data_IF_085199526952
#
_entry.id   IF_085199526952
#
_cell.length_a   1.000
_cell.length_b   1.000
_cell.length_c   1.000
_cell.angle_alpha   90.00
_cell.angle_beta   90.00
_cell.angle_gamma   90.00
#
_symmetry.space_group_name_H-M   'P 1'
#
loop_
_entity.id
_entity.type
_entity.pdbx_description
1 polymer ?
#
# COMPACT_ATOMS: atom_id res chain seq x y z
N UNK A 1 30.25 -20.01 -27.41
CA UNK A 1 30.02 -18.40 -27.38
C UNK A 1 29.25 -17.84 -26.54
N UNK A 2 29.79 -16.68 -25.60
CA UNK A 2 28.98 -15.54 -25.22
C UNK A 2 28.30 -14.64 -26.12
N UNK A 3 26.77 -15.03 -26.02
CA UNK A 3 25.57 -14.81 -26.13
C UNK A 3 25.93 -13.07 -27.05
N UNK A 4 25.62 -12.55 -28.24
CA UNK A 4 25.90 -11.54 -28.48
C UNK A 4 25.23 -10.32 -27.68
N UNK A 5 25.75 -9.31 -27.41
CA UNK A 5 25.64 -8.27 -26.14
C UNK A 5 24.09 -7.74 -26.36
N UNK A 6 23.78 -7.79 -28.03
CA UNK A 6 22.50 -7.14 -28.35
C UNK A 6 21.80 -8.37 -29.24
N UNK A 7 20.51 -8.85 -29.09
CA UNK A 7 19.68 -9.24 -29.65
C UNK A 7 18.87 -8.01 -30.57
N UNK A 8 19.04 -8.40 -31.66
CA UNK A 8 18.32 -7.26 -32.42
C UNK A 8 17.70 -8.05 -33.96
N UNK A 9 16.49 -8.45 -33.85
CA UNK A 9 15.57 -9.40 -34.29
C UNK A 9 15.59 -7.89 -36.13
N UNK A 10 15.78 -8.84 -37.28
CA UNK A 10 16.28 -8.18 -38.46
C UNK A 10 15.04 -8.37 -39.11
N UNK A 11 14.30 -9.57 -39.35
CA UNK A 11 12.99 -9.64 -39.82
C UNK A 11 11.90 -9.29 -39.39
N UNK A 12 11.55 -8.17 -39.72
CA UNK A 12 10.29 -7.26 -39.63
C UNK A 12 8.96 -8.26 -40.09
N UNK A 13 8.19 -8.19 -38.93
CA UNK A 13 7.09 -8.48 -39.17
C UNK A 13 5.83 -7.42 -39.71
N UNK A 14 5.81 -7.29 -41.09
CA UNK A 14 5.03 -6.14 -42.13
C UNK A 14 3.44 -6.39 -41.43
N UNK A 15 3.00 -4.41 -41.19
CA UNK A 15 1.71 -4.18 -40.86
C UNK A 15 1.66 -4.39 -39.33
N UNK A 16 2.28 -4.86 -38.27
CA UNK A 16 1.82 -4.91 -37.03
C UNK A 16 1.86 -4.25 -35.93
N UNK A 17 3.13 -3.19 -36.49
CA UNK A 17 4.03 -1.88 -35.45
C UNK A 17 3.08 -0.69 -36.11
N UNK A 18 2.79 0.30 -35.22
CA UNK A 18 2.63 1.93 -36.01
C UNK A 18 3.73 2.16 -36.57
N UNK A 19 3.37 2.94 -37.89
CA UNK A 19 4.29 3.78 -37.96
C UNK A 19 4.96 4.77 -37.61
N UNK A 20 5.82 5.02 -37.74
CA UNK A 20 7.11 6.05 -37.22
C UNK A 20 7.62 6.62 -37.98
N UNK A 21 7.93 8.53 -37.74
CA UNK A 21 8.32 9.17 -39.11
C UNK A 21 8.96 10.16 -38.41
N UNK A 22 10.39 9.89 -38.19
CA UNK A 22 11.55 10.82 -38.08
C UNK A 22 11.36 12.24 -38.56
N UNK A 23 11.59 13.39 -37.63
CA UNK A 23 11.01 14.96 -38.12
C UNK A 23 12.31 15.48 -36.93
N UNK A 24 12.16 17.15 -37.11
CA UNK A 24 13.25 17.28 -36.03
C UNK A 24 11.97 18.58 -34.97
N UNK A 25 12.69 18.26 -33.75
CA UNK A 25 12.18 19.68 -33.31
C UNK A 25 12.52 20.73 -33.27
N UNK A 26 11.65 21.73 -32.68
CA UNK A 26 12.22 23.02 -32.20
C UNK A 26 13.53 23.53 -32.36
N UNK A 27 14.06 22.78 -31.57
CA UNK A 27 15.65 22.97 -31.40
C UNK A 27 16.49 22.54 -31.99
N UNK A 28 16.29 22.03 -33.22
CA UNK A 28 16.92 21.05 -33.81
C UNK A 28 17.22 19.19 -33.93
N UNK A 29 16.56 19.52 -32.63
CA UNK A 29 16.92 17.77 -32.42
C UNK A 29 15.82 16.79 -32.96
N UNK A 30 16.14 15.47 -33.25
CA UNK A 30 15.13 14.27 -33.59
C UNK A 30 13.77 14.18 -32.29
N UNK A 31 13.29 14.33 -33.14
CA UNK A 31 11.56 13.41 -32.25
C UNK A 31 11.26 12.75 -33.43
N UNK A 32 10.09 12.17 -33.44
CA UNK A 32 9.21 11.15 -34.25
C UNK A 32 7.72 11.50 -34.18
N UNK A 33 7.33 11.52 -34.71
CA UNK A 33 5.30 11.13 -35.07
C UNK A 33 5.08 10.28 -35.79
N UNK A 34 4.31 9.29 -34.76
CA UNK A 34 3.71 7.76 -34.48
C UNK A 34 2.31 8.19 -35.30
N UNK A 35 2.28 7.27 -36.25
CA UNK A 35 0.81 7.16 -36.77
C UNK A 35 0.20 6.17 -36.62
N UNK A 36 -1.42 5.98 -36.54
CA UNK A 36 -1.45 4.91 -36.68
C UNK A 36 -3.19 5.12 -37.36
N UNK A 37 -3.95 4.10 -38.03
CA UNK A 37 -4.92 4.31 -38.74
C UNK A 37 -6.39 4.68 -36.95
N UNK A 38 -7.12 5.44 -37.72
CA UNK A 38 -8.36 5.58 -36.79
C UNK A 38 -7.66 6.34 -35.46
N UNK A 39 -6.25 6.84 -35.06
CA UNK A 39 -6.10 7.62 -34.14
C UNK A 39 -4.98 8.76 -34.21
N UNK A 40 -5.37 9.81 -33.21
CA UNK A 40 -4.61 10.92 -33.31
C UNK A 40 -3.21 11.04 -33.12
N UNK A 41 -2.20 11.30 -34.01
CA UNK A 41 -0.88 10.58 -34.17
C UNK A 41 -0.56 11.59 -32.73
N UNK A 42 0.32 10.99 -32.51
CA UNK A 42 1.78 11.18 -31.07
C UNK A 42 3.02 11.38 -31.22
N UNK A 43 3.58 12.34 -30.38
CA UNK A 43 5.46 12.18 -30.42
C UNK A 43 6.03 11.21 -29.27
N UNK A 44 7.11 10.45 -29.94
CA UNK A 44 7.80 10.23 -29.09
C UNK A 44 8.27 10.76 -28.18
N UNK A 45 8.58 12.27 -28.53
CA UNK A 45 9.52 13.23 -27.72
C UNK A 45 8.78 14.70 -28.31
N UNK A 46 9.17 15.22 -27.00
CA UNK A 46 8.89 16.73 -27.21
C UNK A 46 9.67 17.38 -28.58
N UNK A 47 8.23 18.25 -29.41
CA UNK A 47 8.52 18.77 -30.24
C UNK A 47 9.43 19.86 -30.09
N UNK A 48 9.37 20.31 -29.08
CA UNK A 48 10.30 22.17 -28.60
C UNK A 48 11.44 21.76 -28.36
N UNK A 49 11.62 20.43 -27.19
CA UNK A 49 13.40 20.13 -26.83
C UNK A 49 13.46 19.05 -26.03
N UNK A 50 13.55 17.74 -26.97
CA UNK A 50 13.62 16.36 -26.78
C UNK A 50 14.18 16.09 -25.54
N UNK A 51 15.69 16.47 -25.50
CA UNK A 51 16.73 16.55 -23.98
C UNK A 51 15.75 16.78 -22.87
N UNK A 52 15.22 18.07 -22.60
CA UNK A 52 14.61 18.69 -22.00
C UNK A 52 13.85 17.74 -21.02
N UNK A 53 12.73 17.38 -22.04
CA UNK A 53 11.87 16.31 -21.55
C UNK A 53 12.18 14.68 -20.95
N UNK A 54 13.55 14.13 -21.68
CA UNK A 54 14.42 13.42 -21.52
C UNK A 54 14.78 13.99 -19.82
N UNK A 55 15.47 14.92 -19.79
CA UNK A 55 15.44 15.31 -18.29
C UNK A 55 14.81 14.94 -16.93
N UNK A 56 13.69 15.64 -17.24
CA UNK A 56 12.36 15.48 -16.46
C UNK A 56 11.82 14.42 -16.39
N UNK A 57 11.56 13.37 -17.49
CA UNK A 57 11.49 11.96 -17.47
C UNK A 57 12.16 11.30 -16.62
N UNK A 58 13.75 11.37 -16.31
CA UNK A 58 14.11 10.44 -15.77
C UNK A 58 14.89 10.83 -14.73
N UNK A 59 14.39 12.25 -13.99
CA UNK A 59 14.24 12.47 -12.96
C UNK A 59 14.04 11.31 -11.76
N UNK A 60 13.06 11.13 -11.45
CA UNK A 60 12.37 9.87 -10.28
C UNK A 60 12.89 9.19 -10.45
N UNK A 61 13.34 8.15 -11.88
CA UNK A 61 13.65 7.34 -12.26
C UNK A 61 15.25 7.29 -11.39
N UNK A 62 16.06 8.18 -11.56
CA UNK A 62 17.46 8.28 -11.45
C UNK A 62 17.62 8.43 -9.47
N UNK A 63 16.67 9.09 -9.06
CA UNK A 63 16.44 9.05 -7.40
C UNK A 63 16.47 7.82 -6.92
N UNK A 64 15.53 6.95 -7.71
CA UNK A 64 14.92 5.41 -7.12
C UNK A 64 16.24 4.84 -7.23
N UNK A 65 16.98 5.31 -8.96
CA UNK A 65 18.18 3.61 -8.83
C UNK A 65 19.20 4.21 -8.20
N UNK A 66 19.08 5.19 -7.39
CA UNK A 66 20.32 5.21 -6.04
C UNK A 66 20.15 5.19 -4.97
N UNK A 67 18.86 4.93 -4.60
CA UNK A 67 18.26 4.47 -3.24
C UNK A 67 18.36 3.29 -3.33
N UNK A 68 17.92 2.24 -4.49
CA UNK A 68 17.20 0.76 -4.61
C UNK A 68 18.50 0.42 -4.80
N UNK A 69 19.45 0.72 -5.41
CA UNK A 69 20.94 0.11 -5.94
C UNK A 69 20.77 -1.44 -6.65
N UNK A 70 20.08 -1.31 -7.56
CA UNK A 70 19.93 -2.66 -8.14
C UNK A 70 20.63 -2.93 -9.02
N UNK A 71 20.68 -4.70 -9.48
CA UNK A 71 21.26 -5.20 -9.63
C UNK A 71 21.34 -4.68 -11.36
N UNK A 72 20.41 -4.51 -12.04
CA UNK A 72 19.76 -4.61 -12.98
C UNK A 72 18.60 -3.53 -13.91
N UNK A 73 19.13 -2.34 -14.73
CA UNK A 73 17.85 -1.50 -15.01
C UNK A 73 17.56 -1.99 -16.53
N UNK A 74 16.25 -2.08 -16.24
CA UNK A 74 15.13 -2.45 -17.72
C UNK A 74 14.89 -1.03 -18.27
N UNK A 75 14.87 -0.98 -19.46
CA UNK A 75 14.35 0.34 -19.98
C UNK A 75 13.44 -0.30 -21.26
N UNK A 76 12.35 -0.40 -20.97
CA UNK A 76 11.28 -0.36 -22.16
C UNK A 76 11.19 0.77 -23.20
N UNK A 77 11.03 0.77 -24.65
CA UNK A 77 10.71 1.84 -25.23
C UNK A 77 12.35 2.91 -25.29
N UNK A 78 12.87 2.53 -26.69
CA UNK A 78 14.26 3.27 -27.01
C UNK A 78 14.01 4.39 -27.66
N UNK A 79 12.47 4.87 -27.90
CA UNK A 79 12.43 6.12 -28.76
C UNK A 79 13.49 6.71 -29.58
N UNK A 80 13.93 8.06 -29.47
CA UNK A 80 14.70 8.44 -30.11
C UNK A 80 15.98 8.86 -29.46
N UNK A 81 16.24 8.00 -28.15
CA UNK A 81 17.51 7.88 -27.68
C UNK A 81 17.67 8.90 -26.16
N UNK A 82 17.12 9.85 -26.56
CA UNK A 82 17.53 10.92 -25.17
C UNK A 82 17.44 10.28 -23.60
N UNK A 83 16.51 9.85 -23.08
CA UNK A 83 16.11 8.89 -22.14
C UNK A 83 17.34 8.22 -21.72
N UNK A 84 17.63 7.56 -22.47
CA UNK A 84 18.66 6.59 -22.33
C UNK A 84 19.95 7.38 -22.60
N UNK A 85 20.33 8.25 -23.14
CA UNK A 85 21.80 8.99 -22.95
C UNK A 85 21.55 9.69 -21.79
N UNK A 86 20.56 10.28 -21.22
CA UNK A 86 20.51 10.81 -19.54
C UNK A 86 20.95 10.15 -18.75
N UNK A 87 20.10 9.19 -18.89
CA UNK A 87 20.70 7.82 -18.06
C UNK A 87 21.93 6.97 -18.00
N UNK A 88 22.68 7.15 -18.92
CA UNK A 88 23.43 6.60 -19.00
C UNK A 88 24.73 7.78 -18.53
N UNK A 89 24.68 8.65 -18.59
CA UNK A 89 25.40 10.24 -18.58
C UNK A 89 25.20 10.37 -16.48
N UNK A 90 23.80 10.25 -15.67
CA UNK A 90 23.65 10.59 -14.73
C UNK A 90 23.70 9.54 -13.85
N UNK A 91 24.13 8.06 -14.43
CA UNK A 91 24.41 7.23 -13.25
C UNK A 91 26.37 6.09 -13.87
N UNK A 92 26.64 7.47 -14.65
CA UNK A 92 28.29 6.89 -15.33
C UNK A 92 28.83 6.78 -13.95
N UNK A 93 29.09 6.82 -12.57
CA UNK A 93 29.52 6.37 -11.23
C UNK A 93 28.84 4.60 -11.09
N UNK A 94 27.91 4.58 -11.70
CA UNK A 94 27.07 3.42 -11.24
C UNK A 94 27.78 1.90 -12.19
N UNK A 95 28.35 1.06 -11.83
CA UNK A 95 28.09 -0.34 -13.19
C UNK A 95 27.30 -1.03 -13.32
N UNK A 96 25.71 -0.42 -13.11
CA UNK A 96 24.93 -1.20 -13.21
C UNK A 96 24.33 -1.76 -14.91
N UNK A 97 24.34 -2.86 -15.15
CA UNK A 97 23.99 -2.95 -16.52
C UNK A 97 22.65 -2.91 -17.10
N UNK A 98 22.34 -2.43 -18.08
CA UNK A 98 21.07 -1.66 -18.38
C UNK A 98 20.92 -2.52 -20.26
N UNK A 99 19.43 -3.03 -19.69
CA UNK A 99 18.69 -3.69 -21.09
C UNK A 99 17.95 -2.64 -21.72
N UNK A 100 18.03 -2.51 -22.62
CA UNK A 100 17.24 -1.81 -23.82
C UNK A 100 16.13 -2.52 -24.19
N UNK A 101 14.17 -2.69 -24.04
CA UNK A 101 13.63 -3.70 -24.85
C UNK A 101 12.95 -2.49 -25.52
N UNK A 102 12.52 -2.82 -26.96
CA UNK A 102 12.11 -2.44 -27.86
C UNK A 102 11.15 -3.34 -28.52
N UNK A 103 10.15 -3.05 -29.08
CA UNK A 103 9.21 -4.35 -29.79
C UNK A 103 8.72 -3.34 -31.30
N UNK A 104 8.77 -2.35 -31.13
CA UNK A 104 8.60 -1.82 -33.02
C UNK A 104 9.80 -1.66 -33.38
N UNK A 105 10.45 -2.66 -34.00
CA UNK A 105 11.56 -3.16 -34.55
C UNK A 105 11.75 -2.61 -35.75
N UNK A 106 10.74 -1.72 -36.91
CA UNK A 106 11.29 -1.27 -37.92
C UNK A 106 11.69 0.40 -37.40
N UNK A 107 10.92 0.63 -36.42
CA UNK A 107 11.35 2.23 -35.84
C UNK A 107 12.87 2.29 -35.36
N UNK A 108 13.36 0.65 -35.04
CA UNK A 108 14.44 0.96 -34.15
C UNK A 108 15.63 1.32 -35.12
N UNK A 109 14.96 0.08 -35.80
CA UNK A 109 16.46 0.23 -36.95
C UNK A 109 16.57 1.08 -38.12
N UNK A 110 15.28 2.11 -38.42
CA UNK A 110 14.92 3.79 -38.62
C UNK A 110 15.79 4.05 -37.99
N UNK A 111 15.49 4.54 -36.98
CA UNK A 111 16.60 5.43 -35.99
C UNK A 111 18.00 5.15 -36.18
N UNK A 112 18.22 3.60 -35.71
CA UNK A 112 19.74 3.12 -35.61
C UNK A 112 20.05 3.84 -36.78
N UNK A 113 19.87 4.05 -38.23
CA UNK A 113 20.82 4.47 -39.82
C UNK A 113 20.42 5.55 -38.99
N UNK A 114 20.07 6.63 -38.52
CA UNK A 114 20.05 7.99 -38.07
C UNK A 114 21.02 7.98 -36.96
N UNK A 115 21.75 7.29 -37.02
CA UNK A 115 22.54 7.36 -35.40
C UNK A 115 21.72 8.05 -33.97
N UNK A 116 20.55 7.91 -33.90
CA UNK A 116 20.06 8.12 -32.91
C UNK A 116 20.33 7.32 -31.41
N UNK A 117 21.17 6.18 -31.46
CA UNK A 117 21.54 5.28 -30.54
C UNK A 117 22.85 5.79 -30.06
N UNK A 118 23.83 6.44 -31.12
CA UNK A 118 25.12 5.89 -31.00
C UNK A 118 25.52 6.22 -29.34
N UNK A 119 25.15 6.46 -28.56
CA UNK A 119 25.94 6.74 -27.12
C UNK A 119 25.67 4.97 -26.85
N UNK A 120 24.24 5.10 -27.07
CA UNK A 120 24.19 3.28 -26.33
C UNK A 120 24.73 2.55 -26.41
N UNK A 121 24.53 2.40 -27.82
CA UNK A 121 25.03 0.99 -28.78
C UNK A 121 26.86 1.38 -28.02
N UNK A 122 27.52 2.20 -27.93
CA UNK A 122 28.68 2.34 -28.18
C UNK A 122 28.97 1.72 -26.52
N UNK A 123 27.98 1.86 -24.86
CA UNK A 123 28.33 1.41 -23.74
C UNK A 123 28.57 0.05 -23.84
N UNK A 124 29.37 -0.61 -23.17
CA UNK A 124 29.70 -1.66 -22.63
C UNK A 124 28.71 -2.26 -21.72
N UNK A 125 27.99 -0.93 -21.05
CA UNK A 125 26.79 -1.38 -19.91
C UNK A 125 25.75 -1.80 -20.39
N UNK A 126 25.30 -1.44 -21.94
CA UNK A 126 24.02 -1.13 -22.87
C UNK A 126 23.86 -2.41 -23.81
N UNK A 127 22.82 -3.64 -23.36
CA UNK A 127 22.42 -4.34 -24.08
C UNK A 127 21.07 -3.80 -24.69
N UNK A 128 20.80 -4.08 -25.69
CA UNK A 128 19.73 -3.90 -26.64
C UNK A 128 18.70 -5.19 -27.07
N UNK A 129 17.51 -4.74 -26.27
CA UNK A 129 16.61 -6.72 -26.87
C UNK A 129 15.56 -5.83 -27.50
N UNK A 130 15.81 -6.18 -29.19
CA UNK A 130 14.85 -5.23 -29.84
C UNK A 130 13.78 -6.52 -30.47
N UNK A 131 12.93 -7.07 -30.21
CA UNK A 131 12.11 -8.24 -31.28
C UNK A 131 10.89 -8.74 -30.72
N UNK A 132 9.62 -8.63 -31.52
CA UNK A 132 8.31 -9.07 -31.24
C UNK A 132 7.80 -10.42 -30.66
N UNK A 133 9.07 -11.27 -30.29
CA UNK A 133 8.83 -12.28 -29.95
C UNK A 133 9.07 -12.74 -28.42
N UNK A 134 7.62 -12.69 -28.06
CA UNK A 134 7.27 -12.94 -26.20
C UNK A 134 8.42 -13.53 -25.80
N UNK A 135 8.87 -14.54 -26.06
CA UNK A 135 9.30 -15.73 -25.63
C UNK A 135 10.40 -14.89 -25.34
N UNK A 136 11.43 -14.27 -26.03
CA UNK A 136 12.43 -13.72 -25.38
C UNK A 136 12.82 -12.61 -24.41
N UNK A 137 11.52 -12.19 -24.20
CA UNK A 137 11.34 -11.37 -22.68
C UNK A 137 10.58 -12.09 -21.64
N UNK A 138 9.87 -13.51 -21.85
CA UNK A 138 9.52 -14.13 -20.90
C UNK A 138 10.68 -14.85 -20.59
N UNK A 139 11.94 -15.54 -20.82
CA UNK A 139 12.90 -15.96 -20.29
C UNK A 139 13.40 -15.19 -19.97
N UNK A 140 13.98 -14.20 -19.94
CA UNK A 140 14.27 -12.62 -19.35
C UNK A 140 13.72 -12.71 -17.94
N UNK A 141 12.47 -12.56 -17.81
CA UNK A 141 11.27 -12.17 -16.56
C UNK A 141 11.70 -13.23 -16.15
N UNK A 142 11.72 -14.38 -16.09
CA UNK A 142 12.03 -15.86 -15.20
C UNK A 142 12.96 -15.81 -14.53
N UNK A 143 14.48 -14.93 -14.88
CA UNK A 143 15.51 -14.94 -14.32
C UNK A 143 15.60 -13.95 -13.44
N UNK A 144 14.63 -12.84 -13.70
CA UNK A 144 14.38 -11.85 -12.60
C UNK A 144 14.16 -12.06 -10.87
N UNK A 145 13.76 -13.13 -10.50
CA UNK A 145 13.52 -13.46 -9.02
C UNK A 145 15.06 -13.85 -8.55
N UNK A 146 16.32 -13.92 -8.93
CA UNK A 146 17.11 -13.94 -8.62
C UNK A 146 18.05 -12.53 -8.52
N UNK A 147 17.80 -11.51 -9.38
CA UNK A 147 17.92 -10.20 -8.74
C UNK A 147 16.92 -8.87 -8.72
N UNK A 148 17.52 -7.94 -8.69
CA UNK A 148 17.03 -6.88 -8.20
C UNK A 148 16.84 -5.99 -9.43
N UNK A 149 15.76 -5.47 -9.91
CA UNK A 149 15.89 -5.58 -11.26
C UNK A 149 14.79 -4.06 -11.09
N UNK A 150 15.25 -2.93 -11.67
CA UNK A 150 14.49 -1.77 -11.80
C UNK A 150 13.45 -1.47 -13.03
N UNK A 151 12.65 -1.00 -13.19
CA UNK A 151 12.02 -1.28 -14.83
C UNK A 151 11.58 0.49 -15.53
N UNK A 152 12.02 0.97 -16.24
CA UNK A 152 11.45 2.00 -16.33
C UNK A 152 10.76 1.62 -17.77
N UNK A 153 9.62 2.52 -18.19
CA UNK A 153 8.94 2.43 -19.43
C UNK A 153 8.28 3.75 -19.43
N UNK A 154 8.35 3.71 -21.34
CA UNK A 154 8.66 5.03 -21.99
C UNK A 154 7.55 5.05 -22.58
N UNK A 155 6.33 5.91 -22.02
CA UNK A 155 4.93 5.59 -22.80
C UNK A 155 4.81 6.01 -23.91
N UNK A 156 5.87 6.95 -24.29
CA UNK A 156 5.47 6.96 -26.12
C UNK A 156 5.46 6.06 -26.97
N UNK A 157 6.65 5.14 -26.48
CA UNK A 157 7.41 4.07 -26.87
C UNK A 157 5.69 3.22 -26.87
N UNK A 158 5.54 3.07 -25.51
CA UNK A 158 5.07 1.69 -25.23
C UNK A 158 3.29 1.83 -25.91
N UNK A 159 3.18 3.31 -26.22
CA UNK A 159 2.04 3.64 -27.13
C UNK A 159 2.05 2.85 -28.61
N UNK A 160 3.37 3.10 -28.76
CA UNK A 160 4.18 2.86 -30.03
C UNK A 160 4.04 1.08 -30.25
N UNK A 161 4.12 0.27 -29.40
CA UNK A 161 3.90 -1.01 -29.36
C UNK A 161 3.18 -1.55 -30.37
N UNK A 162 3.56 -2.69 -31.49
CA UNK A 162 2.60 -3.42 -32.09
C UNK A 162 1.44 -4.48 -31.35
N UNK A 163 0.36 -3.85 -32.20
CA UNK A 163 -0.90 -4.49 -31.38
C UNK A 163 -0.65 -6.00 -30.45
N UNK A 164 -0.30 -6.84 -31.45
CA UNK A 164 -0.34 -8.21 -30.92
C UNK A 164 0.41 -8.82 -30.02
N UNK A 165 1.18 -7.52 -28.86
CA UNK A 165 1.62 -7.92 -28.09
C UNK A 165 0.74 -7.03 -27.29
N UNK A 166 -0.20 -6.74 -27.09
CA UNK A 166 -1.19 -6.17 -25.71
C UNK A 166 -1.09 -6.74 -24.57
N UNK A 167 -0.41 -7.78 -24.29
CA UNK A 167 -0.43 -8.94 -23.10
C UNK A 167 0.99 -8.44 -22.20
N UNK A 168 1.93 -7.90 -23.46
CA UNK A 168 3.15 -7.21 -22.59
C UNK A 168 2.63 -5.70 -22.34
N UNK A 169 2.05 -5.06 -23.18
CA UNK A 169 1.36 -3.93 -23.10
C UNK A 169 1.25 -3.54 -21.85
N UNK A 170 0.03 -4.74 -21.26
CA UNK A 170 -0.78 -4.18 -19.91
C UNK A 170 -0.32 -4.73 -19.29
N UNK A 171 0.99 -5.82 -19.09
CA UNK A 171 1.47 -6.01 -17.65
C UNK A 171 2.87 -5.28 -17.69
N UNK A 172 3.52 -4.15 -19.12
CA UNK A 172 4.25 -2.87 -18.53
C UNK A 172 3.54 -1.68 -18.04
N UNK A 173 2.12 -1.35 -18.49
CA UNK A 173 1.66 -0.20 -18.00
C UNK A 173 0.68 -0.66 -16.76
N UNK A 174 0.52 -1.75 -16.04
CA UNK A 174 0.37 -2.34 -15.05
C UNK A 174 1.30 -2.07 -13.71
N UNK A 175 2.62 -2.60 -14.12
CA UNK A 175 3.99 -2.39 -13.84
C UNK A 175 3.99 -0.81 -13.51
N UNK A 176 3.97 0.18 -14.69
CA UNK A 176 4.36 1.90 -14.47
C UNK A 176 3.46 2.05 -13.51
N UNK A 177 2.23 1.81 -13.53
CA UNK A 177 0.91 2.35 -12.37
C UNK A 177 1.63 2.12 -11.17
N UNK A 178 1.58 0.88 -10.78
CA UNK A 178 2.00 0.09 -9.42
C UNK A 178 3.04 1.27 -9.05
N UNK A 179 4.32 1.44 -10.02
CA UNK A 179 5.47 2.25 -9.11
C UNK A 179 5.04 3.38 -9.09
N UNK A 180 4.42 4.28 -9.86
CA UNK A 180 3.68 5.48 -9.56
C UNK A 180 3.20 5.57 -8.02
N UNK A 181 2.12 4.52 -8.25
CA UNK A 181 1.13 4.72 -7.18
C UNK A 181 2.51 4.74 -5.94
N UNK A 182 2.98 3.51 -6.09
CA UNK A 182 3.91 3.37 -4.90
C UNK A 182 4.87 4.76 -4.32
N UNK A 183 5.71 5.89 -5.31
CA UNK A 183 6.21 7.01 -4.90
C UNK A 183 5.28 7.79 -4.43
N UNK A 184 4.03 8.05 -5.16
CA UNK A 184 3.28 8.87 -4.19
C UNK A 184 2.98 8.67 -2.95
N UNK A 185 2.77 7.31 -2.83
CA UNK A 185 2.70 6.88 -1.76
C UNK A 185 3.21 7.20 -0.43
N UNK A 186 4.71 6.93 -1.05
CA UNK A 186 5.89 7.07 0.17
C UNK A 186 6.23 8.58 0.37
N UNK A 187 5.82 9.72 -0.78
CA UNK A 187 5.89 10.63 -0.77
C UNK A 187 4.16 11.67 0.25
N UNK A 188 3.31 10.85 0.20
CA UNK A 188 2.28 10.96 1.19
C UNK A 188 2.85 10.45 2.88
N UNK A 189 3.36 9.79 3.14
CA UNK A 189 3.53 8.87 4.33
C UNK A 189 4.63 9.79 4.88
N UNK A 190 5.38 10.42 4.09
CA UNK A 190 6.81 11.17 4.14
C UNK A 190 6.39 12.63 5.06
N UNK A 191 5.07 13.16 4.26
CA UNK A 191 4.59 14.28 4.24
C UNK A 191 3.81 14.50 6.12
N UNK A 192 3.11 13.78 5.97
CA UNK A 192 2.19 13.21 7.07
C UNK A 192 2.81 12.82 8.54
N UNK A 193 4.30 12.60 8.61
CA UNK A 193 5.19 12.00 9.14
C UNK A 193 5.76 13.02 9.80
N UNK A 194 6.05 14.05 8.62
CA UNK A 194 6.86 15.08 9.39
C UNK A 194 6.21 16.30 10.09
N UNK A 195 4.74 15.99 9.40
CA UNK A 195 3.60 17.23 10.10
C UNK A 195 3.10 16.52 11.41
N UNK A 196 3.10 15.08 11.57
CA UNK A 196 2.10 14.56 12.96
C UNK A 196 3.68 15.07 13.97
N UNK A 197 4.76 14.32 13.80
CA UNK A 197 5.96 14.55 14.35
C UNK A 197 6.20 15.95 14.62
N UNK A 198 5.66 17.19 13.87
CA UNK A 198 6.66 18.19 14.10
C UNK A 198 6.06 18.87 15.74
N UNK A 199 4.50 18.28 16.08
CA UNK A 199 4.14 18.39 17.90
C UNK A 199 4.37 17.06 18.35
N UNK A 200 5.08 17.87 19.54
CA UNK A 200 5.43 16.20 20.73
C UNK A 200 4.07 15.91 21.80
N UNK A 201 3.57 14.83 21.08
CA UNK A 201 2.72 14.29 21.21
C UNK A 201 2.99 13.25 22.35
N UNK A 202 2.34 12.98 23.07
CA UNK A 202 2.62 11.56 24.40
C UNK A 202 2.50 10.56 23.85
N UNK A 203 3.77 10.31 24.58
CA UNK A 203 3.69 8.46 24.63
C UNK A 203 2.70 7.19 24.08
N UNK A 204 2.87 6.36 23.70
CA UNK A 204 1.79 5.07 24.68
C UNK A 204 2.52 3.95 25.45
N UNK A 205 4.28 4.39 26.03
CA UNK A 205 4.71 3.68 26.72
C UNK A 205 3.93 3.76 27.93
N UNK A 206 2.97 4.70 27.98
CA UNK A 206 2.36 4.82 29.96
C UNK A 206 1.61 3.64 29.52
N UNK A 207 0.63 2.94 29.19
CA UNK A 207 -0.33 2.10 28.72
C UNK A 207 0.42 0.66 28.86
N UNK A 208 1.45 0.24 29.47
CA UNK A 208 2.09 -0.83 29.75
C UNK A 208 1.25 -1.26 31.14
N UNK A 209 1.02 -3.62 30.58
CA UNK A 209 0.68 -3.80 31.87
C UNK A 209 -0.42 -4.02 32.78
N UNK A 210 -1.75 -3.70 31.49
CA UNK A 210 -2.95 -3.18 31.98
C UNK A 210 -3.89 -4.58 32.49
N UNK A 211 -3.39 -5.60 31.77
CA UNK A 211 -3.54 -7.05 32.40
C UNK A 211 -4.96 -7.60 32.44
N UNK A 212 -5.72 -6.85 31.36
CA UNK A 212 -7.39 -7.04 31.52
C UNK A 212 -8.01 -7.20 30.17
N UNK A 213 -8.89 -8.00 29.83
CA UNK A 213 -9.50 -8.34 28.52
C UNK A 213 -9.56 -7.17 27.56
N UNK A 214 -9.17 -7.17 26.26
CA UNK A 214 -9.82 -6.35 25.48
C UNK A 214 -10.90 -7.08 24.07
N UNK A 215 -11.56 -6.09 24.04
CA UNK A 215 -12.77 -6.19 22.61
C UNK A 215 -12.37 -5.12 22.03
N UNK A 216 -11.84 -5.54 20.65
CA UNK A 216 -11.21 -5.10 19.26
C UNK A 216 -12.32 -4.60 18.76
N UNK A 217 -12.98 -3.48 18.29
CA UNK A 217 -14.37 -3.32 17.49
C UNK A 217 -14.17 -2.60 16.68
N UNK A 218 -14.30 -3.28 14.82
CA UNK A 218 -13.97 -3.29 13.24
C UNK A 218 -15.10 -3.20 12.96
N UNK A 219 -15.35 -2.32 11.86
CA UNK A 219 -16.58 -2.34 11.23
C UNK A 219 -16.69 -2.84 10.19
N UNK A 220 -16.40 -4.18 10.27
CA UNK A 220 -17.17 -5.37 9.09
C UNK A 220 -18.61 -5.61 9.58
N UNK A 221 -19.83 -6.19 8.65
CA UNK A 221 -20.96 -6.43 8.63
C UNK A 221 -21.50 -7.08 9.98
N UNK A 222 -20.69 -8.23 10.74
CA UNK A 222 -21.34 -8.25 11.96
C UNK A 222 -21.00 -7.88 12.79
N UNK A 223 -20.88 -6.64 13.18
CA UNK A 223 -20.86 -5.12 13.51
C UNK A 223 -22.04 -5.40 14.86
N UNK A 224 -23.18 -5.23 13.33
CA UNK A 224 -24.39 -4.63 14.15
C UNK A 224 -24.97 -5.78 15.20
N UNK A 225 -24.48 -7.13 15.13
CA UNK A 225 -24.88 -8.03 15.78
C UNK A 225 -24.37 -8.12 17.33
N UNK A 226 -23.36 -7.15 17.56
CA UNK A 226 -22.48 -7.00 18.38
C UNK A 226 -22.90 -5.73 19.01
N UNK A 227 -23.51 -4.71 19.00
CA UNK A 227 -23.55 -3.63 19.72
C UNK A 227 -24.83 -3.87 21.01
N UNK A 228 -25.76 -4.83 20.79
CA UNK A 228 -26.78 -5.15 22.23
C UNK A 228 -25.31 -5.53 23.33
N UNK A 229 -24.43 -6.02 23.01
CA UNK A 229 -23.64 -6.32 24.02
C UNK A 229 -22.52 -5.51 24.15
N UNK A 230 -21.82 -4.48 23.70
CA UNK A 230 -20.71 -4.06 24.03
C UNK A 230 -20.84 -3.15 25.31
N UNK A 231 -21.74 -2.92 25.54
CA UNK A 231 -22.06 -1.53 26.71
C UNK A 231 -21.47 -2.40 28.33
N UNK A 232 -21.98 -4.04 28.33
CA UNK A 232 -22.65 -4.48 29.13
C UNK A 232 -20.70 -5.29 29.02
N UNK A 233 -20.49 -5.30 28.08
CA UNK A 233 -18.49 -6.13 28.01
C UNK A 233 -17.68 -4.97 28.37
N UNK A 234 -18.00 -3.30 28.10
CA UNK A 234 -17.22 -2.70 28.76
C UNK A 234 -17.08 -2.58 30.60
N UNK A 235 -17.54 -3.26 31.48
CA UNK A 235 -17.69 -3.83 32.86
C UNK A 235 -16.77 -4.66 33.02
N UNK A 236 -16.29 -5.35 31.76
CA UNK A 236 -15.64 -6.54 32.03
C UNK A 236 -14.34 -6.19 31.53
N UNK A 237 -13.67 -5.48 30.55
CA UNK A 237 -12.61 -5.25 29.21
C UNK A 237 -12.65 -4.17 28.90
N UNK A 238 -11.63 -4.00 28.39
CA UNK A 238 -11.49 -2.42 27.89
C UNK A 238 -11.58 -2.80 26.14
N UNK A 239 -12.51 -1.61 25.61
CA UNK A 239 -13.20 -1.81 24.41
C UNK A 239 -12.67 -0.45 23.39
N UNK A 240 -11.27 -1.28 22.72
CA UNK A 240 -10.56 -0.17 21.48
C UNK A 240 -11.49 -0.25 20.51
N UNK A 241 -11.53 0.84 19.66
CA UNK A 241 -12.21 0.45 18.51
C UNK A 241 -11.79 1.44 16.57
N UNK A 242 -11.94 1.13 16.11
CA UNK A 242 -11.00 1.79 14.55
C UNK A 242 -11.90 2.60 14.28
N UNK A 243 -11.46 3.52 13.72
CA UNK A 243 -12.15 4.94 13.16
C UNK A 243 -13.45 4.46 12.10
N UNK A 244 -13.27 3.80 11.77
CA UNK A 244 -14.68 3.46 10.60
C UNK A 244 -15.87 2.91 11.17
N UNK A 245 -15.91 2.63 12.90
CA UNK A 245 -16.65 1.58 13.41
C UNK A 245 -16.93 2.66 14.58
N UNK A 246 -17.06 4.00 14.89
CA UNK A 246 -16.37 4.53 15.83
C UNK A 246 -17.74 5.68 15.76
N UNK A 247 -18.18 5.64 14.44
CA UNK A 247 -19.62 6.47 13.83
C UNK A 247 -21.19 5.69 14.37
N UNK A 248 -20.39 4.20 14.01
CA UNK A 248 -21.69 3.36 14.42
C UNK A 248 -21.75 3.30 15.71
N UNK A 249 -20.64 3.09 16.72
CA UNK A 249 -21.23 3.16 18.07
C UNK A 249 -21.82 4.29 18.83
N UNK A 250 -21.23 5.28 18.24
CA UNK A 250 -21.79 6.73 19.03
C UNK A 250 -23.27 6.75 18.67
N UNK A 251 -23.75 6.91 17.65
CA UNK A 251 -25.27 6.57 17.31
C UNK A 251 -25.76 5.26 18.09
N UNK A 252 -25.59 4.88 18.47
CA UNK A 252 -25.95 3.48 19.61
C UNK A 252 -25.55 4.39 20.95
N UNK A 253 -25.42 4.60 21.20
CA UNK A 253 -24.87 5.18 22.84
C UNK A 253 -23.35 4.17 23.46
N UNK A 254 -22.67 3.78 22.19
CA UNK A 254 -21.42 3.28 22.96
C UNK A 254 -20.30 4.22 22.40
N UNK A 255 -19.57 4.52 23.84
CA UNK A 255 -18.62 5.05 23.97
C UNK A 255 -17.52 4.15 23.67
N UNK A 256 -16.51 4.31 23.19
CA UNK A 256 -15.20 3.05 23.30
C UNK A 256 -14.07 3.67 24.09
N UNK A 257 -13.37 3.12 25.01
CA UNK A 257 -12.09 2.99 25.42
C UNK A 257 -11.27 4.23 24.79
N UNK A 258 -11.21 3.60 23.13
CA UNK A 258 -9.81 4.62 22.73
C UNK A 258 -10.79 4.31 21.44
N UNK A 259 -10.13 4.67 20.27
CA UNK A 259 -10.35 5.03 18.86
C UNK A 259 -8.58 5.28 18.24
N UNK A 260 -8.49 3.81 17.59
CA UNK A 260 -7.70 4.09 16.78
C UNK A 260 -7.46 4.31 14.88
N UNK A 261 -6.78 4.99 14.61
CA UNK A 261 -6.47 5.19 13.17
C UNK A 261 -5.55 5.41 12.65
N UNK A 262 -5.22 4.52 11.05
CA UNK A 262 -3.84 4.93 10.41
C UNK A 262 -3.68 5.02 9.06
N UNK A 263 -4.72 5.68 8.15
CA UNK A 263 -4.47 5.85 6.95
C UNK A 263 -3.92 7.19 6.41
N UNK A 264 -2.90 6.85 5.42
CA UNK A 264 -2.47 8.44 5.30
C UNK A 264 -3.57 9.28 4.00
N UNK A 265 -4.17 8.67 4.17
CA UNK A 265 -5.47 9.14 2.48
C UNK A 265 -5.88 10.43 3.00
N UNK A 266 -6.03 11.74 2.48
CA UNK A 266 -6.74 12.58 2.71
C UNK A 266 -8.12 12.40 3.34
N UNK A 267 -8.74 11.36 2.24
CA UNK A 267 -10.62 10.91 1.62
C UNK A 267 -10.56 10.31 3.77
N UNK A 268 -9.94 10.11 5.15
CA UNK A 268 -10.23 10.00 6.27
C UNK A 268 -10.88 10.95 6.96
N UNK A 269 -10.66 12.23 6.75
CA UNK A 269 -12.10 12.80 7.21
C UNK A 269 -13.16 13.18 7.15
N UNK A 270 -13.93 11.72 6.38
CA UNK A 270 -15.17 11.41 6.86
C UNK A 270 -15.13 10.44 7.33
N UNK A 271 -14.09 9.64 8.36
CA UNK A 271 -14.23 8.63 9.30
C UNK A 271 -14.71 9.65 10.71
N UNK A 272 -14.49 11.12 11.03
CA UNK A 272 -14.70 11.14 11.89
C UNK A 272 -16.42 12.46 12.09
N UNK A 273 -17.00 11.81 11.15
CA UNK A 273 -17.92 12.15 10.00
C UNK A 273 -19.18 11.57 11.77
N UNK A 274 -20.24 12.28 12.45
CA UNK A 274 -21.32 11.46 13.35
C UNK A 274 -20.60 10.88 14.42
N UNK A 275 -19.35 11.18 14.68
CA UNK A 275 -19.08 11.26 16.01
C UNK A 275 -17.73 11.84 15.76
N UNK A 276 -17.80 13.24 16.69
CA UNK A 276 -16.59 14.21 17.58
C UNK A 276 -16.60 14.14 19.08
N UNK A 277 -15.84 13.46 19.82
CA UNK A 277 -15.58 13.62 21.14
C UNK A 277 -14.16 14.07 21.48
N UNK A 278 -14.37 14.95 22.32
CA UNK A 278 -13.38 15.49 23.51
C UNK A 278 -12.62 14.46 24.36
N UNK A 279 -13.12 13.93 24.48
CA UNK A 279 -12.84 12.62 26.07
C UNK A 279 -12.54 11.28 25.66
N UNK A 280 -12.85 11.15 24.13
CA UNK A 280 -12.72 9.53 23.45
C UNK A 280 -10.77 10.14 23.35
N UNK A 281 -9.75 8.82 23.59
CA UNK A 281 -8.56 8.93 23.02
C UNK A 281 -8.05 8.41 21.73
N UNK A 282 -7.72 9.10 20.80
CA UNK A 282 -7.40 8.93 19.53
C UNK A 282 -5.90 8.64 19.58
N UNK A 283 -5.46 6.80 19.37
CA UNK A 283 -4.27 6.44 19.29
C UNK A 283 -3.86 6.44 17.22
N UNK A 284 -3.06 7.25 17.18
CA UNK A 284 -2.79 7.22 15.79
C UNK A 284 -1.61 7.06 15.27
N UNK A 285 -1.32 6.28 14.12
CA UNK A 285 -0.14 5.91 13.22
C UNK A 285 1.02 7.35 13.26
N UNK A 286 1.99 7.63 13.44
CA UNK A 286 2.62 8.96 13.16
C UNK A 286 2.74 9.09 11.34
N UNK A 287 1.96 8.03 10.76
CA UNK A 287 1.91 8.76 9.10
C UNK A 287 0.30 8.68 8.60
N UNK A 288 -0.58 9.30 9.56
CA UNK A 288 -1.92 9.30 9.48
C UNK A 288 -1.82 10.49 8.99
N UNK A 289 -3.15 10.46 7.85
CA UNK A 289 -3.17 11.88 7.35
C UNK A 289 -3.40 13.50 8.44
N UNK A 290 -2.38 14.08 7.96
CA UNK A 290 -1.71 15.01 9.45
C UNK A 290 -3.51 15.60 9.61
N UNK A 291 -4.33 16.44 8.61
CA UNK A 291 -5.20 17.26 8.77
C UNK A 291 -6.01 16.80 9.62
N UNK A 292 -6.25 15.40 9.54
CA UNK A 292 -7.35 14.74 10.80
C UNK A 292 -6.82 14.67 12.11
N UNK A 293 -5.59 14.62 12.39
CA UNK A 293 -4.90 14.39 13.85
C UNK A 293 -5.13 16.15 14.45
N UNK A 294 -4.86 17.38 13.42
CA UNK A 294 -5.05 18.23 13.88
C UNK A 294 -6.32 18.58 13.90
N UNK A 295 -7.56 18.32 13.20
CA UNK A 295 -8.96 18.55 13.62
C UNK A 295 -9.39 17.96 14.80
N UNK A 296 -8.97 16.90 15.61
CA UNK A 296 -9.44 15.80 16.33
C UNK A 296 -9.46 16.30 17.37
N UNK A 297 -10.80 16.51 18.39
CA UNK A 297 -10.49 17.88 19.55
C UNK A 297 -10.40 16.88 21.05
N UNK A 298 -10.56 15.74 20.64
CA UNK A 298 -10.49 14.76 22.54
C UNK A 298 -8.22 14.42 22.28
N UNK A 299 -8.35 13.74 23.10
CA UNK A 299 -6.78 13.29 23.14
C UNK A 299 -6.08 12.95 22.22
N UNK A 300 -4.64 12.80 21.95
CA UNK A 300 -3.92 12.39 21.15
C UNK A 300 -2.88 11.74 21.62
N UNK A 301 -2.71 10.68 20.91
CA UNK A 301 -1.09 9.70 21.25
C UNK A 301 -0.73 9.20 19.70
N UNK A 302 0.43 9.61 19.93
CA UNK A 302 1.18 9.16 18.33
C UNK A 302 1.61 7.96 18.76
N UNK A 303 1.87 6.72 17.87
CA UNK A 303 2.57 5.35 17.79
C UNK A 303 3.25 5.22 16.42
N UNK A 304 4.72 4.83 16.71
CA UNK A 304 5.41 5.00 15.55
C UNK A 304 5.17 3.31 15.00
N UNK A 305 5.45 2.74 13.88
CA UNK A 305 5.13 1.40 12.98
C UNK A 305 6.75 1.09 12.78
N UNK A 306 6.65 -0.32 13.11
CA UNK A 306 7.76 -0.77 12.43
C UNK A 306 7.47 -0.99 10.63
N UNK A 307 8.73 -1.02 10.02
CA UNK A 307 8.42 -1.46 8.71
C UNK A 307 8.50 -0.14 8.05
N UNK A 308 8.91 1.35 8.93
CA UNK A 308 8.90 2.99 8.25
C UNK A 308 10.09 3.73 9.32
N UNK A 309 11.41 3.51 8.33
CA UNK A 309 12.44 3.69 9.07
C UNK A 309 12.30 5.08 9.36
N UNK A 310 12.00 5.92 9.38
CA UNK A 310 11.61 7.37 9.98
C UNK A 310 10.95 7.34 11.43
N UNK A 311 9.81 6.33 11.09
CA UNK A 311 8.86 6.11 12.39
C UNK A 311 9.91 5.23 13.60
N UNK A 312 10.63 4.61 13.39
CA UNK A 312 11.86 3.57 13.89
C UNK A 312 12.44 4.61 14.58
N UNK A 313 13.78 5.13 13.41
CA UNK A 313 14.46 6.16 13.73
C UNK A 313 13.84 6.85 15.19
N UNK A 314 12.71 7.59 14.75
CA UNK A 314 11.98 8.60 15.84
C UNK A 314 11.52 8.01 17.53
N UNK A 315 11.23 6.45 16.98
CA UNK A 315 10.80 6.22 18.31
C UNK A 315 11.89 5.58 19.23
N UNK A 316 13.19 5.33 18.20
CA UNK A 316 14.64 5.11 19.35
C UNK A 316 14.97 6.44 19.70
N UNK A 317 14.96 7.22 19.09
CA UNK A 317 15.35 8.85 19.67
C UNK A 317 14.27 9.00 21.16
N UNK A 318 12.70 8.78 21.53
CA UNK A 318 12.18 8.93 22.20
C UNK A 318 12.13 7.86 23.48
N UNK A 319 12.82 7.43 23.08
CA UNK A 319 13.26 5.80 23.86
C UNK A 319 11.52 5.27 23.68
N UNK A 320 10.98 5.01 22.74
CA UNK A 320 9.43 4.74 22.64
C UNK A 320 9.28 3.15 21.81
N UNK A 321 8.42 2.67 22.22
CA UNK A 321 8.18 1.39 21.81
C UNK A 321 7.78 1.67 20.07
N UNK A 322 7.93 0.63 19.31
CA UNK A 322 7.13 0.86 18.00
C UNK A 322 6.02 -0.27 18.21
N UNK A 323 5.43 -0.56 17.12
CA UNK A 323 4.18 -1.66 16.98
C UNK A 323 4.17 -2.13 15.53
N UNK A 324 3.79 -3.38 15.48
CA UNK A 324 3.95 -4.21 14.21
C UNK A 324 2.28 -3.42 13.54
N UNK A 325 2.47 -3.62 11.81
CA UNK A 325 0.78 -3.43 11.28
C UNK A 325 0.96 -4.26 10.27
N UNK A 326 -0.07 -4.51 9.65
CA UNK A 326 -0.03 -5.72 8.47
C UNK A 326 -1.24 -4.99 7.59
N UNK A 327 -1.01 -3.75 7.38
CA UNK A 327 -1.60 -2.61 6.08
C UNK A 327 -2.78 -2.40 6.21
N UNK A 328 -3.58 -2.81 8.11
CA UNK A 328 -5.46 -2.37 7.96
C UNK A 328 -5.40 -1.83 9.65
N UNK A 329 -6.25 -0.53 9.81
CA UNK A 329 -6.04 -0.15 11.27
C UNK A 329 -6.54 -1.58 12.24
N UNK A 330 -7.68 -2.33 12.31
CA UNK A 330 -7.54 -3.21 13.22
C UNK A 330 -6.15 -4.15 13.36
N UNK A 331 -5.77 -4.38 12.24
CA UNK A 331 -4.40 -4.96 12.95
C UNK A 331 -3.48 -4.05 13.52
N UNK A 332 -3.56 -2.46 13.32
CA UNK A 332 -2.54 -1.49 14.50
C UNK A 332 -3.14 -1.87 15.76
N UNK A 333 -4.96 -1.49 15.76
CA UNK A 333 -5.72 -1.57 16.88
C UNK A 333 -4.49 -3.02 18.41
N UNK A 334 -4.95 -4.74 17.21
CA UNK A 334 -4.36 -5.30 17.61
C UNK A 334 -2.67 -5.32 18.35
N UNK A 335 -2.12 -5.04 17.34
CA UNK A 335 -0.77 -4.79 18.08
C UNK A 335 -0.73 -3.76 18.99
N UNK A 336 -1.49 -2.73 19.27
CA UNK A 336 -1.31 -1.63 20.48
C UNK A 336 -1.87 -2.39 21.58
N UNK A 337 -2.95 -2.97 21.51
CA UNK A 337 -3.78 -3.53 23.22
C UNK A 337 -2.96 -4.75 23.41
N UNK A 338 -2.34 -5.10 22.26
CA UNK A 338 -0.80 -6.61 22.89
C UNK A 338 0.25 -5.44 23.53
N UNK A 339 0.21 -4.28 23.42
CA UNK A 339 1.45 -3.43 23.44
C UNK A 339 0.83 -3.05 25.87
N UNK A 340 -0.12 -2.73 25.10
CA UNK A 340 -0.75 -2.55 26.52
C UNK A 340 -0.82 -3.51 27.76
N UNK A 341 -0.47 -5.18 26.84
CA UNK A 341 -0.36 -6.18 27.98
C UNK A 341 -2.02 -6.31 28.25
N UNK A 342 -2.87 -6.34 27.67
CA UNK A 342 -4.16 -7.31 27.55
C UNK A 342 -4.42 -8.10 27.37
N UNK A 343 -5.27 -9.02 28.21
CA UNK A 343 -5.52 -10.37 27.75
C UNK A 343 -6.70 -11.05 28.70
N UNK A 344 -7.64 -11.65 27.58
CA UNK A 344 -7.60 -12.01 26.12
C UNK A 344 -7.83 -11.18 25.59
N UNK A 345 -7.55 -11.33 24.05
CA UNK A 345 -8.20 -10.26 22.69
C UNK A 345 -9.29 -10.99 22.48
N UNK A 346 -10.34 -10.02 22.23
CA UNK A 346 -11.57 -10.32 21.37
C UNK A 346 -12.00 -9.65 20.13
N UNK A 347 -11.89 -10.08 19.21
CA UNK A 347 -12.50 -9.59 18.05
C UNK A 347 -13.68 -9.18 17.73
N UNK A 348 -14.40 -8.34 17.37
CA UNK A 348 -15.65 -7.69 17.12
C UNK A 348 -15.75 -7.30 15.79
N UNK A 349 -16.48 -7.90 14.86
CA UNK A 349 -17.05 -6.94 13.31
C UNK A 349 -15.33 -7.23 12.61
N UNK A 350 -15.15 -7.52 12.95
CA UNK A 350 -13.33 -7.66 12.26
C UNK A 350 -13.58 -9.21 10.67
N UNK A 351 -14.63 -9.00 9.97
CA UNK A 351 -15.16 -10.44 9.16
C UNK A 351 -14.43 -10.67 8.44
N UNK A 352 -13.26 -9.94 8.05
CA UNK A 352 -12.21 -10.11 6.96
C UNK A 352 -12.90 -10.88 5.66
N UNK A 353 -14.52 -10.89 5.26
CA UNK A 353 -15.30 -11.14 4.30
C UNK A 353 -16.38 -10.39 4.02
N UNK A 354 -16.72 -10.45 2.31
CA UNK A 354 -17.61 -9.53 2.17
C UNK A 354 -18.53 -10.33 2.48
N UNK A 355 -19.14 -9.94 3.64
CA UNK A 355 -20.44 -10.90 4.55
C UNK A 355 -21.95 -10.56 3.80
N UNK A 356 -22.66 -11.03 3.75
CA UNK A 356 -24.14 -10.80 3.19
C UNK A 356 -23.60 -9.90 1.70
N UNK A 357 -22.79 -9.74 1.15
CA UNK A 357 -22.86 -8.78 0.27
C UNK A 357 -22.32 -7.56 1.03
N UNK A 358 -21.40 -7.23 1.74
CA UNK A 358 -21.37 -6.15 2.55
C UNK A 358 -20.22 -5.99 2.65
N UNK A 359 -19.43 -4.52 2.33
CA UNK A 359 -18.35 -4.18 2.52
C UNK A 359 -17.87 -3.75 3.74
N UNK A 360 -18.77 -3.13 4.91
CA UNK A 360 -18.62 -2.88 5.88
C UNK A 360 -20.22 -3.12 6.91
N UNK A 361 -20.04 -2.51 7.99
CA UNK A 361 -21.86 -2.62 8.21
C UNK A 361 -22.24 -1.19 7.93
N UNK A 362 -23.44 -1.75 7.26
CA UNK A 362 -24.39 -0.08 7.42
C UNK A 362 -24.22 0.96 8.31
N UNK A 363 -24.45 1.99 8.57
CA UNK A 363 -24.35 2.91 9.14
C UNK A 363 -22.53 3.63 9.73
N UNK A 364 -21.98 2.88 8.53
CA UNK A 364 -20.39 3.27 8.29
C UNK A 364 -19.99 4.11 7.41
N UNK A 365 -18.94 5.03 7.64
CA UNK A 365 -18.62 5.63 6.20
C UNK A 365 -18.41 5.47 4.82
N UNK A 366 -17.99 4.02 5.45
CA UNK A 366 -17.41 2.89 4.22
C UNK A 366 -18.14 1.95 3.66
N UNK A 367 -19.32 2.18 4.34
CA UNK A 367 -20.90 1.32 4.35
C UNK A 367 -20.67 1.16 2.47
N UNK A 368 -20.56 -0.17 1.21
CA UNK A 368 -21.22 -0.38 -0.03
C UNK A 368 -21.51 -1.88 -0.06
N UNK A 369 -23.08 -2.14 -0.91
CA UNK A 369 -22.98 -3.40 -1.39
C UNK A 369 -22.09 -3.40 -2.51
N UNK A 370 -21.89 -4.49 -2.41
CA UNK A 370 -20.81 -5.14 -3.60
C UNK A 370 -21.83 -6.10 -4.15
N UNK A 371 -21.82 -5.59 -5.96
CA UNK A 371 -22.62 -6.34 -6.69
C UNK A 371 -21.91 -7.29 -8.18
N UNK A 372 -20.73 -7.01 -7.73
CA UNK A 372 -19.60 -7.95 -8.62
C UNK A 372 -19.86 -9.14 -8.85
N UNK A 373 -18.86 -9.67 -10.00
CA UNK A 373 -18.44 -10.90 -10.22
C UNK A 373 -17.10 -11.44 -9.45
N UNK A 374 -17.10 -12.29 -8.27
CA UNK A 374 -15.76 -12.09 -7.50
C UNK A 374 -14.49 -12.36 -8.04
N UNK A 375 -13.88 -11.61 -7.80
CA UNK A 375 -12.15 -11.84 -7.50
C UNK A 375 -12.26 -11.88 -6.10
N UNK A 376 -11.76 -13.14 -5.28
CA UNK A 376 -11.91 -13.79 -4.32
C UNK A 376 -11.67 -14.85 -4.20
N UNK A 377 -11.05 -15.66 -2.64
CA UNK A 377 -11.24 -16.40 -2.13
C UNK A 377 -11.67 -16.93 -1.33
N UNK A 378 -12.78 -18.03 -1.71
CA UNK A 378 -13.87 -18.46 -0.25
C UNK A 378 -13.21 -19.30 0.90
N UNK A 379 -12.95 -18.40 1.85
CA UNK A 379 -12.76 -19.54 3.28
C UNK A 379 -13.61 -19.51 4.21
N UNK A 380 -13.33 -20.71 5.06
CA UNK A 380 -14.15 -21.19 6.01
C UNK A 380 -15.29 -20.46 6.62
N UNK A 381 -16.00 -20.44 6.72
CA UNK A 381 -17.24 -19.61 7.76
C UNK A 381 -16.65 -19.41 9.24
N UNK A 382 -17.05 -18.55 10.47
CA UNK A 382 -17.02 -17.93 11.54
C UNK A 382 -17.41 -19.48 12.30
N UNK A 383 -17.79 -20.42 12.07
CA UNK A 383 -18.95 -21.51 12.28
C UNK A 383 -18.23 -22.94 11.88
N UNK A 384 -17.41 -22.50 10.86
CA UNK A 384 -16.97 -23.84 10.21
C UNK A 384 -17.82 -24.63 9.38
N UNK A 385 -19.15 -24.58 9.68
CA UNK A 385 -20.31 -25.00 8.90
C UNK A 385 -20.14 -24.69 7.31
N UNK A 386 -19.72 -23.46 6.72
CA UNK A 386 -19.71 -22.75 5.23
C UNK A 386 -18.52 -22.35 5.03
N UNK A 387 -18.71 -21.36 3.96
CA UNK A 387 -17.38 -20.53 3.45
C UNK A 387 -18.48 -18.82 3.18
N UNK A 388 -17.29 -17.93 3.37
CA UNK A 388 -17.73 -16.68 3.05
C UNK A 388 -16.56 -16.20 2.02
N UNK A 389 -17.10 -15.31 1.44
CA UNK A 389 -16.16 -15.01 0.11
C UNK A 389 -15.40 -13.83 1.21
N UNK A 390 -13.56 -14.04 0.81
CA UNK A 390 -12.83 -12.79 1.28
C UNK A 390 -11.97 -12.28 -0.08
N UNK A 391 -12.01 -11.19 -0.42
CA UNK A 391 -11.14 -10.49 -1.51
C UNK A 391 -9.65 -11.10 -0.93
N UNK A 392 -8.72 -10.68 -1.92
CA UNK A 392 -6.95 -10.96 -1.56
C UNK A 392 -6.67 -9.88 -0.52
N UNK A 393 -6.99 -8.41 -0.46
CA UNK A 393 -6.74 -7.18 0.55
C UNK A 393 -7.18 -7.86 1.84
N UNK A 394 -8.24 -8.12 2.56
CA UNK A 394 -8.93 -8.98 3.21
C UNK A 394 -8.31 -10.43 3.79
N UNK A 395 -7.61 -11.30 2.97
CA UNK A 395 -7.33 -12.82 2.73
C UNK A 395 -5.90 -12.31 3.64
N UNK A 396 -4.81 -11.15 2.79
CA UNK A 396 -3.85 -10.72 3.52
C UNK A 396 -3.89 -10.16 5.05
N UNK A 397 -4.88 -9.37 5.20
CA UNK A 397 -5.24 -9.24 7.05
C UNK A 397 -5.31 -10.67 7.59
N UNK A 398 -6.44 -11.74 7.46
CA UNK A 398 -6.56 -12.71 7.97
C UNK A 398 -5.67 -13.55 7.60
N UNK A 399 -4.77 -13.60 7.17
CA UNK A 399 -3.04 -14.45 6.79
C UNK A 399 -1.92 -13.87 8.09
N UNK A 400 -2.58 -12.31 8.20
CA UNK A 400 -1.66 -11.53 9.09
C UNK A 400 -1.91 -11.73 10.71
N UNK A 401 -3.08 -11.81 10.95
CA UNK A 401 -3.59 -12.39 12.14
C UNK A 401 -3.66 -14.42 12.61
N UNK A 402 -3.52 -14.77 11.82
CA UNK A 402 -3.01 -16.36 12.10
C UNK A 402 -1.74 -16.47 12.38
N UNK A 403 -0.82 -15.34 11.59
CA UNK A 403 0.72 -15.23 11.84
C UNK A 403 0.74 -14.79 12.99
N UNK A 404 0.02 -13.84 13.88
CA UNK A 404 0.29 -13.32 15.17
C UNK A 404 0.08 -14.64 16.63
N UNK A 405 -0.82 -15.01 16.24
CA UNK A 405 -1.58 -15.73 17.09
C UNK A 405 -0.71 -17.50 16.82
N UNK A 406 0.04 -17.90 15.35
CA UNK A 406 0.58 -19.25 15.93
C UNK A 406 2.18 -18.80 16.50
N UNK A 407 2.77 -17.44 15.95
CA UNK A 407 4.04 -16.60 16.89
C UNK A 407 3.74 -16.27 18.84
N UNK A 408 2.67 -16.69 19.19
CA UNK A 408 2.17 -15.83 20.97
C UNK A 408 1.85 -17.23 20.98
N UNK A 409 1.78 -17.30 22.64
CA UNK A 409 1.17 -18.24 23.36
C UNK A 409 -0.29 -17.83 24.22
N UNK A 410 -0.75 -16.21 23.63
CA UNK A 410 -1.47 -15.43 23.98
C UNK A 410 -2.97 -16.10 23.43
N UNK A 411 -3.75 -16.12 24.39
CA UNK A 411 -5.37 -16.19 24.17
C UNK A 411 -6.25 -15.59 23.41
N UNK A 412 -6.95 -15.40 22.34
CA UNK A 412 -7.12 -14.66 21.55
C UNK A 412 -8.28 -15.57 20.61
N UNK A 413 -9.86 -14.23 20.99
CA UNK A 413 -11.02 -14.70 20.56
C UNK A 413 -11.60 -14.03 19.47
N UNK A 414 -12.31 -14.84 18.41
CA UNK A 414 -13.36 -14.64 17.53
C UNK A 414 -14.31 -14.46 17.91
N UNK A 415 -15.27 -13.57 17.89
CA UNK A 415 -16.70 -13.19 17.81
C UNK A 415 -17.41 -12.37 16.97
N UNK A 416 -16.70 -12.55 16.01
CA UNK A 416 -17.22 -11.84 14.36
C UNK A 416 -18.13 -12.99 13.78
N UNK A 417 -19.30 -12.85 14.81
CA UNK A 417 -20.67 -14.12 14.03
C UNK A 417 -20.73 -13.35 12.40
N UNK A 418 -20.14 -14.56 11.55
CA UNK A 418 -20.98 -14.04 9.86
C UNK A 418 -19.85 -13.71 9.14
N UNK A 419 -18.24 -13.62 9.49
CA UNK A 419 -16.96 -13.29 9.60
C UNK A 419 -16.26 -15.01 9.00
N UNK A 420 -15.05 -14.47 8.31
CA UNK A 420 -14.20 -15.64 8.12
C UNK A 420 -13.60 -16.44 9.41
N UNK A 421 -13.04 -17.78 9.23
CA UNK A 421 -12.71 -18.41 10.32
C UNK A 421 -10.96 -18.23 10.01
N UNK A 422 -10.66 -17.91 11.67
CA UNK A 422 -9.04 -17.33 11.50
C UNK A 422 -8.57 -18.30 12.50
N UNK A 423 -7.61 -19.23 11.84
CA UNK A 423 -6.52 -20.15 12.58
C UNK A 423 -5.78 -19.44 13.72
N UNK A 424 -5.61 -20.15 14.68
CA UNK A 424 -5.01 -19.85 16.14
C UNK A 424 -6.16 -18.93 16.80
N UNK A 425 -7.16 -18.66 16.54
CA UNK A 425 -8.30 -18.01 17.31
C UNK A 425 -9.17 -18.95 17.73
N UNK A 426 -9.85 -19.04 18.89
CA UNK A 426 -10.73 -19.72 19.83
C UNK A 426 -11.81 -18.81 19.37
N UNK A 427 -13.08 -19.61 18.60
CA UNK A 427 -14.25 -18.79 17.87
C UNK A 427 -15.23 -19.36 18.75
N UNK A 428 -16.40 -18.28 19.04
CA UNK A 428 -17.12 -18.26 19.90
C UNK A 428 -18.10 -17.18 20.22
N UNK A 429 -19.14 -17.26 20.07
CA UNK A 429 -20.55 -16.04 20.35
C UNK A 429 -20.10 -15.07 20.87
N UNK A 430 -20.43 -13.73 20.99
CA UNK A 430 -20.17 -12.52 21.79
C UNK A 430 -20.70 -13.02 22.96
N UNK A 431 -22.20 -13.18 23.12
CA UNK A 431 -22.31 -14.07 24.58
C UNK A 431 -21.57 -14.48 25.06
N UNK A 432 -21.05 -15.75 24.75
CA UNK A 432 -20.23 -16.24 25.52
C UNK A 432 -19.15 -16.40 25.84
N UNK A 433 -17.99 -15.08 24.77
CA UNK A 433 -17.20 -14.08 25.49
C UNK A 433 -17.59 -13.79 26.80
N UNK A 434 -18.66 -12.66 26.62
CA UNK A 434 -18.85 -11.99 27.49
C UNK A 434 -19.64 -12.74 29.12
N UNK A 435 -19.80 -14.00 29.41
CA UNK A 435 -19.90 -15.32 30.38
C UNK A 435 -18.78 -15.38 30.78
N UNK A 436 -17.49 -15.60 29.52
CA UNK A 436 -16.20 -15.99 30.34
C UNK A 436 -15.47 -15.09 31.11
N UNK A 437 -15.82 -13.60 30.60
CA UNK A 437 -15.35 -12.31 30.90
C UNK A 437 -15.82 -11.93 31.97
N UNK A 438 -17.09 -12.41 32.13
CA UNK A 438 -18.13 -11.30 33.66
C UNK A 438 -17.84 -11.77 35.11
N UNK A 439 -16.63 -12.28 35.52
CA UNK A 439 -16.19 -12.12 36.26
C UNK A 439 -14.95 -11.15 36.84
N UNK A 440 -14.43 -10.26 35.40
CA UNK A 440 -13.44 -9.54 35.76
C UNK A 440 -14.09 -8.34 36.04
N UNK A 441 -12.83 -7.47 36.89
CA UNK A 441 -13.86 -5.79 37.38
C UNK A 441 -12.34 -5.27 36.74
N UNK A 442 -12.81 -3.67 35.75
CA UNK A 442 -11.90 -3.47 35.40
C UNK A 442 -12.18 -1.55 35.32
N UNK A 443 -13.11 -1.87 36.66
CA UNK A 443 -13.13 -0.09 37.12
C UNK A 443 -11.60 0.56 37.53
N UNK A 444 -10.79 -0.21 38.47
CA UNK A 444 -9.59 0.36 38.49
C UNK A 444 -8.85 0.94 37.42
N UNK A 445 -8.57 -0.80 36.52
CA UNK A 445 -8.04 -0.51 35.66
C UNK A 445 -7.87 0.78 34.41
N UNK A 446 -9.67 0.98 34.19
CA UNK A 446 -10.36 1.65 33.34
C UNK A 446 -9.83 3.25 34.37
N UNK A 447 -10.32 3.02 35.61
CA UNK A 447 -9.83 4.55 36.00
C UNK A 447 -8.37 4.79 35.71
N UNK A 448 -7.05 4.55 35.89
CA UNK A 448 -5.76 4.25 35.10
C UNK A 448 -5.74 4.97 34.24
N UNK A 449 -6.22 4.36 33.05
CA UNK A 449 -6.24 4.18 31.78
C UNK A 449 -6.59 5.82 31.96
N UNK A 450 -7.72 6.15 32.22
CA UNK A 450 -8.75 7.62 31.92
C UNK A 450 -7.44 8.53 32.70
N UNK A 451 -7.18 8.08 34.12
CA UNK A 451 -5.90 9.11 34.55
C UNK A 451 -4.39 9.22 33.60
N UNK A 452 -4.44 8.26 32.85
CA UNK A 452 -3.30 8.32 32.07
C UNK A 452 -3.15 9.23 30.67
N UNK A 453 -4.34 8.98 30.39
CA UNK A 453 -4.79 10.00 29.29
C UNK A 453 -5.23 11.32 29.86
N UNK A 454 -5.66 11.86 30.91
CA UNK A 454 -6.13 13.02 31.52
C UNK A 454 -4.22 13.73 32.28
N UNK A 455 -3.19 12.94 32.22
CA UNK A 455 -2.04 13.23 32.70
C UNK A 455 -1.27 13.66 31.35
N UNK A 456 -1.45 13.13 30.58
CA UNK A 456 -0.62 12.95 29.39
C UNK A 456 -1.59 14.48 28.40
N UNK A 457 -2.55 15.08 28.12
CA UNK A 457 -2.62 16.08 27.65
C UNK A 457 -2.99 17.10 28.74
N UNK A 458 -2.76 17.22 29.80
CA UNK A 458 -2.31 18.26 30.80
C UNK A 458 -0.74 18.78 30.33
N UNK A 459 0.01 18.35 30.17
CA UNK A 459 1.45 18.26 29.86
C UNK A 459 1.72 18.96 28.89
N UNK A 460 0.95 19.51 27.69
CA UNK A 460 1.07 19.64 26.36
C UNK A 460 0.63 21.06 25.77
N UNK A 461 1.13 22.04 26.90
CA UNK A 461 0.33 23.63 26.59
C UNK A 461 1.73 24.65 26.66
#
# INVERSE_FOLDING_TARGET
>A
MSPPKHIIQQDVIKGQAPSVFPEQAKNGLWTATVREADLPPFYLHSRYDPLKEARQFMMPHLENIRQEQPDMVVVYGAGCGYHLDVLLESIAELTVPIEVWETNVPMFLQHGKMAMYEKALRSERVAFVVTEHLAVFAERVEKWPEQNVYVIVHQPSLRAMPKHLEALKQALQDYAISQNSAVAFTKLLAHNFAQNTAVDWPSISAFRDLRVPAVLVSAGPSLKKALPYLNELKKHSLVGSVGTAAALLWQNGIIPDFVVMSDPKPGMMHQLQGWESEQVPLFFLSTLYAELVAQYKGPKFIVFQEGYAPAEERAAQRQEPTIQTGGSVATTLFSLVRSFGCQPICLVGQDLAYTDNQTHAEGTPAFAQWTGEARGQRVKSFDGAGTVLAPRNLLAYKKWFERQAAESEETFYNATEGGAFIEGFEHLSLPAFLQKVSSTEVTEVRAEFNRLVHNATQGSF
#
